data_IF_938315928328
#
_entry.id   IF_938315928328
#
_cell.length_a   1.000
_cell.length_b   1.000
_cell.length_c   1.000
_cell.angle_alpha   90.00
_cell.angle_beta   90.00
_cell.angle_gamma   90.00
#
_symmetry.space_group_name_H-M   'P 1'
#
loop_
_entity.id
_entity.type
_entity.pdbx_description
1 polymer ?
#
# COMPACT_ATOMS: atom_id res chain seq x y z
N UNK A 1 12.29 17.43 5.23
CA UNK A 1 10.99 17.79 5.08
C UNK A 1 10.78 18.96 4.68
N UNK A 2 10.15 19.98 3.61
CA UNK A 2 9.64 20.92 3.42
C UNK A 2 8.49 21.30 3.09
N UNK A 3 8.19 22.30 3.06
CA UNK A 3 6.76 22.92 2.46
C UNK A 3 7.31 23.63 0.93
N UNK A 4 6.18 23.32 0.30
CA UNK A 4 6.80 23.53 -1.19
C UNK A 4 5.45 24.64 -1.42
N UNK A 5 5.76 26.03 -2.09
CA UNK A 5 4.59 26.85 -2.03
C UNK A 5 4.48 27.34 -4.17
N UNK A 6 3.76 27.48 -3.88
CA UNK A 6 3.46 28.56 -5.50
C UNK A 6 2.53 29.30 -4.95
N UNK A 7 2.73 30.53 -5.63
CA UNK A 7 1.50 31.83 -5.28
C UNK A 7 0.82 31.81 -6.95
N UNK A 8 1.08 31.87 -8.19
CA UNK A 8 0.26 32.22 -9.38
C UNK A 8 0.15 30.69 -9.78
N UNK A 9 -0.48 31.18 -10.51
CA UNK A 9 -1.96 31.50 -10.96
C UNK A 9 -3.22 31.23 -9.46
N UNK A 10 -2.42 30.05 -8.39
CA UNK A 10 -3.24 30.27 -7.35
C UNK A 10 -2.45 30.13 -6.22
N UNK A 11 -2.99 30.25 -5.24
CA UNK A 11 -1.94 30.22 -4.05
C UNK A 11 -2.32 28.84 -3.32
N UNK A 12 -1.17 27.50 -3.24
CA UNK A 12 -1.16 26.39 -3.37
C UNK A 12 0.26 26.45 -2.76
N UNK A 13 -0.29 24.81 -1.54
CA UNK A 13 1.07 24.79 -0.28
C UNK A 13 1.44 23.00 -0.69
N UNK A 14 2.06 22.76 -0.54
CA UNK A 14 1.99 21.57 -0.08
C UNK A 14 3.21 20.74 0.55
N UNK A 15 3.57 19.86 1.65
CA UNK A 15 4.19 19.42 2.53
C UNK A 15 4.63 18.20 1.79
N UNK A 16 6.01 17.71 2.07
CA UNK A 16 6.75 16.97 1.56
C UNK A 16 7.89 16.06 2.58
N UNK A 17 7.86 15.14 2.98
CA UNK A 17 8.79 13.92 3.50
C UNK A 17 9.57 13.40 3.25
N UNK A 18 11.13 12.88 2.84
CA UNK A 18 11.85 12.07 2.60
C UNK A 18 12.76 11.27 3.48
N UNK A 19 12.44 10.26 4.01
CA UNK A 19 13.23 8.90 4.68
C UNK A 19 14.44 8.65 4.04
N UNK A 20 15.91 8.82 4.08
CA UNK A 20 16.90 8.07 3.27
C UNK A 20 17.47 7.31 4.37
N UNK A 21 18.38 6.17 4.14
CA UNK A 21 18.94 5.26 4.57
C UNK A 21 20.74 6.02 4.46
N UNK A 22 20.81 6.05 3.36
CA UNK A 22 21.90 6.74 2.47
C UNK A 22 21.97 8.11 2.04
N UNK A 23 22.46 9.03 2.16
CA UNK A 23 22.38 10.37 1.71
C UNK A 23 23.06 10.09 -0.25
N UNK A 24 22.13 10.45 -1.03
CA UNK A 24 22.12 10.15 -2.06
C UNK A 24 21.76 11.45 -2.52
N UNK A 25 22.73 12.82 -3.08
CA UNK A 25 22.56 13.90 -3.48
C UNK A 25 22.04 14.28 -4.69
N UNK A 26 22.06 13.47 -5.70
CA UNK A 26 21.04 13.62 -7.04
C UNK A 26 19.89 13.16 -6.91
N UNK A 27 19.54 12.34 -6.17
CA UNK A 27 18.60 11.46 -6.11
C UNK A 27 17.53 12.23 -5.16
N UNK A 28 18.16 12.85 -4.32
CA UNK A 28 17.32 13.69 -3.42
C UNK A 28 17.38 14.99 -4.17
N UNK A 29 18.29 15.51 -4.88
CA UNK A 29 17.46 16.67 -5.84
C UNK A 29 16.60 16.24 -6.89
N UNK A 30 16.29 15.59 -7.36
CA UNK A 30 15.06 14.92 -8.18
C UNK A 30 14.21 14.83 -7.46
N UNK A 31 13.87 14.59 -6.70
CA UNK A 31 12.99 14.65 -5.71
C UNK A 31 12.49 15.38 -5.06
N UNK A 32 12.90 16.43 -4.44
CA UNK A 32 13.28 17.76 -4.29
C UNK A 32 12.01 18.72 -5.99
N UNK A 33 12.91 18.35 -7.08
CA UNK A 33 12.14 19.12 -8.40
C UNK A 33 11.02 18.46 -8.63
N UNK A 34 10.81 17.11 -8.41
CA UNK A 34 9.50 16.81 -8.73
C UNK A 34 8.77 16.89 -7.65
N UNK A 35 8.82 17.33 -6.21
CA UNK A 35 7.99 17.52 -5.62
C UNK A 35 7.56 19.13 -5.65
N UNK A 36 8.56 20.11 -6.11
CA UNK A 36 8.02 21.63 -6.97
C UNK A 36 7.65 21.50 -8.35
N UNK A 37 7.36 20.66 -9.07
CA UNK A 37 6.64 20.36 -10.36
C UNK A 37 5.00 19.96 -9.97
N UNK A 38 5.51 18.90 -8.74
CA UNK A 38 3.59 18.59 -8.53
C UNK A 38 2.88 20.14 -7.87
N UNK A 39 3.59 20.90 -6.75
CA UNK A 39 3.03 22.13 -6.13
C UNK A 39 3.01 22.96 -7.83
N UNK A 40 3.47 23.12 -8.61
CA UNK A 40 3.27 24.31 -9.89
C UNK A 40 2.13 23.24 -10.66
N UNK A 41 2.34 22.45 -10.96
CA UNK A 41 0.85 21.46 -11.40
C UNK A 41 -0.46 21.65 -10.43
N UNK A 42 -0.59 22.11 -9.55
CA UNK A 42 -1.47 21.75 -8.50
C UNK A 42 -1.85 23.38 -8.74
N UNK A 43 -0.85 24.39 -8.83
CA UNK A 43 -1.07 25.65 -8.99
C UNK A 43 -1.38 26.00 -10.02
N UNK A 44 -1.82 25.19 -11.05
CA UNK A 44 -2.31 25.55 -12.80
C UNK A 44 -3.14 24.31 -12.78
N UNK A 45 -4.38 23.67 -11.06
CA UNK A 45 -5.09 22.79 -11.72
C UNK A 45 -6.38 23.45 -12.16
N UNK A 46 -7.29 22.52 -13.06
CA UNK A 46 -8.56 22.71 -13.77
C UNK A 46 -9.42 22.69 -12.22
N UNK A 47 -10.90 22.50 -12.74
CA UNK A 47 -11.70 22.03 -12.10
C UNK A 47 -12.09 20.02 -12.11
N UNK A 48 -12.59 19.90 -11.18
CA UNK A 48 -12.35 18.12 -11.04
C UNK A 48 -13.50 17.79 -12.10
N UNK A 49 -12.79 16.64 -12.46
CA UNK A 49 -13.45 15.60 -13.70
C UNK A 49 -14.98 15.70 -13.06
N UNK A 50 -15.85 15.49 -14.05
CA UNK A 50 -17.21 15.05 -14.13
C UNK A 50 -17.58 13.94 -12.79
N UNK A 51 -18.50 13.95 -12.26
CA UNK A 51 -18.73 12.48 -11.56
C UNK A 51 -19.34 11.47 -12.36
N UNK A 52 -18.48 10.33 -12.48
CA UNK A 52 -18.73 9.51 -12.94
C UNK A 52 -17.67 8.45 -12.60
N UNK A 53 -17.82 7.11 -13.17
CA UNK A 53 -16.66 5.63 -12.71
C UNK A 53 -15.50 5.90 -13.80
N UNK A 54 -14.44 5.53 -13.29
CA UNK A 54 -13.51 6.32 -14.11
C UNK A 54 -11.96 4.83 -13.80
N UNK A 55 -11.24 4.38 -14.49
CA UNK A 55 -10.04 3.51 -13.88
C UNK A 55 -8.99 4.50 -13.50
N UNK A 56 -8.54 3.99 -12.55
CA UNK A 56 -7.52 4.60 -11.90
C UNK A 56 -6.19 3.85 -11.59
N UNK A 57 -4.92 4.73 -12.09
CA UNK A 57 -3.92 4.07 -11.91
C UNK A 57 -2.95 4.69 -10.15
N UNK A 58 -2.93 4.11 -9.51
CA UNK A 58 -2.45 4.24 -8.34
C UNK A 58 -1.01 4.19 -8.31
N UNK A 59 -0.09 4.41 -7.57
CA UNK A 59 1.89 4.40 -7.58
C UNK A 59 2.23 4.71 -6.76
N UNK A 60 3.17 3.91 -6.07
CA UNK A 60 4.45 3.91 -4.96
C UNK A 60 3.79 3.83 -3.47
N UNK A 61 3.59 5.00 -2.44
CA UNK A 61 2.78 4.75 -1.11
C UNK A 61 1.58 4.34 -1.08
N UNK A 62 0.82 4.78 -2.51
CA UNK A 62 -1.04 5.10 -2.63
C UNK A 62 -0.98 3.32 -2.22
N UNK A 63 -0.20 2.78 -3.52
CA UNK A 63 -0.29 1.59 -3.56
C UNK A 63 0.45 0.43 -2.70
N UNK A 64 1.00 1.36 -2.07
CA UNK A 64 1.35 0.09 -0.69
C UNK A 64 0.59 0.54 0.25
N UNK A 65 0.13 1.38 0.63
CA UNK A 65 -1.12 1.67 1.40
C UNK A 65 -2.62 1.15 1.45
N UNK A 66 -2.48 0.54 -0.08
CA UNK A 66 -3.48 -0.31 -0.07
C UNK A 66 -3.10 -1.86 0.10
N UNK A 67 -1.76 -2.40 0.02
CA UNK A 67 -1.75 -3.41 0.45
C UNK A 67 -1.23 -3.51 1.21
N UNK A 68 -1.45 -2.66 2.30
CA UNK A 68 -1.53 -3.14 4.09
C UNK A 68 -2.71 -3.60 4.61
N UNK A 69 -4.03 -3.55 3.76
CA UNK A 69 -5.10 -4.19 3.84
C UNK A 69 -4.88 -5.66 3.58
N UNK A 70 -4.56 -6.18 3.00
CA UNK A 70 -4.17 -7.65 2.50
C UNK A 70 -3.09 -8.09 4.03
N UNK A 71 -2.52 -7.38 4.23
CA UNK A 71 -1.44 -7.86 5.20
C UNK A 71 -2.09 -7.80 7.05
N UNK A 72 -2.87 -6.75 6.90
CA UNK A 72 -3.66 -6.34 8.15
C UNK A 72 -4.81 -7.55 8.14
N UNK A 73 -5.62 -8.25 7.49
CA UNK A 73 -6.41 -9.37 7.54
C UNK A 73 -5.98 -10.13 7.65
N UNK A 74 -5.00 -10.34 7.13
CA UNK A 74 -4.01 -11.67 7.46
C UNK A 74 -3.54 -12.24 8.44
N UNK A 75 -3.50 -10.82 9.79
CA UNK A 75 -2.93 -11.29 10.86
C UNK A 75 -3.26 -11.87 11.86
N UNK A 76 -2.87 -12.88 12.54
CA UNK A 76 -3.38 -13.50 13.54
C UNK A 76 -4.37 -12.63 14.73
N UNK A 77 -3.84 -11.37 15.15
CA UNK A 77 -4.79 -9.95 16.15
C UNK A 77 -5.77 -9.59 15.43
N UNK A 78 -6.34 -9.83 14.21
CA UNK A 78 -7.05 -9.70 13.16
C UNK A 78 -8.17 -10.55 13.09
N UNK A 79 -7.79 -12.20 13.15
CA UNK A 79 -8.47 -13.27 12.59
C UNK A 79 -8.90 -14.01 14.27
N UNK A 80 -8.25 -13.85 15.36
CA UNK A 80 -8.74 -14.25 16.48
C UNK A 80 -10.26 -13.30 16.77
N UNK A 81 -9.74 -12.01 17.22
CA UNK A 81 -11.31 -11.49 17.02
C UNK A 81 -12.48 -11.24 16.24
N UNK A 82 -12.26 -12.02 15.38
CA UNK A 82 -13.23 -12.13 13.91
C UNK A 82 -13.31 -10.95 13.52
N UNK A 83 -12.29 -9.69 13.27
CA UNK A 83 -12.08 -8.95 13.08
C UNK A 83 -12.04 -9.14 11.36
N UNK A 84 -11.22 -10.11 11.00
CA UNK A 84 -10.77 -11.09 9.76
C UNK A 84 -11.62 -11.95 9.73
N UNK A 85 -12.14 -12.39 8.73
CA UNK A 85 -12.66 -14.11 8.86
C UNK A 85 -11.64 -14.57 7.46
N UNK A 86 -10.39 -14.46 7.39
CA UNK A 86 -9.70 -15.03 6.29
C UNK A 86 -9.20 -16.36 6.48
N UNK A 87 -8.75 -17.08 5.98
CA UNK A 87 -8.11 -18.69 6.38
C UNK A 87 -7.20 -18.70 5.47
N UNK A 88 -6.10 -19.83 5.48
CA UNK A 88 -4.98 -20.39 4.04
C UNK A 88 -6.55 -21.09 3.24
N UNK A 89 -6.25 -20.28 1.90
CA UNK A 89 -7.29 -20.31 0.65
C UNK A 89 -8.47 -20.05 0.48
N UNK A 90 -8.28 -19.04 1.37
CA UNK A 90 -9.23 -17.84 1.21
C UNK A 90 -9.20 -17.13 -0.35
N UNK A 91 -10.10 -16.61 -1.45
CA UNK A 91 -9.63 -16.06 -2.46
C UNK A 91 -9.57 -14.38 -1.83
N UNK A 92 -8.50 -13.80 -1.24
CA UNK A 92 -8.24 -12.51 -1.09
C UNK A 92 -8.62 -11.16 -1.98
N UNK A 93 -8.81 -11.28 -3.31
CA UNK A 93 -10.04 -10.76 -4.27
C UNK A 93 -10.99 -10.55 -4.82
N UNK A 94 -11.78 -11.38 -3.75
CA UNK A 94 -13.07 -12.06 -4.16
C UNK A 94 -12.97 -13.15 -5.29
N UNK A 95 -14.28 -13.44 -5.22
CA UNK A 95 -14.90 -14.33 -6.19
C UNK A 95 -14.55 -13.87 -7.86
N UNK A 96 -14.89 -12.68 -7.80
CA UNK A 96 -14.93 -11.98 -9.45
C UNK A 96 -13.74 -11.00 -9.53
N UNK A 97 -12.65 -11.34 -9.85
CA UNK A 97 -11.89 -10.60 -10.20
C UNK A 97 -11.56 -10.49 -11.62
N UNK A 98 -11.54 -9.48 -12.16
CA UNK A 98 -11.20 -8.99 -13.59
C UNK A 98 -9.91 -8.40 -14.20
N UNK A 99 -8.83 -8.24 -13.46
CA UNK A 99 -7.52 -8.02 -13.18
C UNK A 99 -6.74 -9.22 -13.60
N UNK A 100 -4.94 -9.18 -13.06
CA UNK A 100 -4.47 -10.01 -12.90
C UNK A 100 -4.56 -10.22 -11.28
N UNK A 101 -4.14 -11.55 -11.25
CA UNK A 101 -3.93 -12.02 -9.69
C UNK A 101 -3.00 -11.75 -9.16
N UNK A 102 -3.19 -11.27 -7.34
CA UNK A 102 -2.08 -10.71 -7.19
C UNK A 102 -1.34 -11.73 -6.33
N UNK A 103 0.07 -11.57 -6.19
CA UNK A 103 1.44 -12.40 -5.47
C UNK A 103 2.06 -11.43 -4.73
N UNK A 104 2.05 -11.64 -3.31
CA UNK A 104 2.26 -10.57 -2.33
C UNK A 104 3.75 -11.88 -1.33
N UNK A 105 4.17 -10.91 -1.64
CA UNK A 105 5.35 -11.68 -0.12
C UNK A 105 5.29 -10.69 0.77
N UNK A 106 5.77 -11.40 2.01
CA UNK A 106 5.91 -10.44 3.29
C UNK A 106 7.03 -10.60 3.69
N UNK A 107 7.69 -9.37 3.44
CA UNK A 107 9.52 -9.14 3.73
C UNK A 107 9.42 -8.58 5.07
N UNK A 108 10.48 -9.29 5.94
CA UNK A 108 11.02 -9.35 7.21
C UNK A 108 11.96 -7.87 7.05
N UNK A 109 11.36 -7.29 8.09
CA UNK A 109 12.38 -5.60 7.86
C UNK A 109 13.69 -5.88 9.34
N UNK A 110 13.36 -6.75 10.37
CA UNK A 110 14.55 -6.86 11.18
C UNK A 110 14.91 -8.93 10.91
N UNK A 111 16.14 -9.34 11.25
CA UNK A 111 15.94 -10.47 11.11
C UNK A 111 15.54 -11.46 12.26
N UNK A 112 15.02 -10.63 13.84
CA UNK A 112 14.23 -11.82 14.47
C UNK A 112 13.30 -10.30 15.15
N UNK A 113 11.52 -11.26 15.23
CA UNK A 113 10.80 -10.09 16.16
C UNK A 113 11.36 -9.84 17.47
N UNK A 114 10.40 -8.90 17.99
CA UNK A 114 10.79 -8.95 19.49
C UNK A 114 10.52 -9.98 20.45
N UNK A 115 10.08 -10.72 20.14
CA UNK A 115 9.72 -12.10 20.70
C UNK A 115 10.61 -13.03 20.49
N UNK A 116 12.01 -12.85 19.81
CA UNK A 116 13.00 -13.29 19.14
C UNK A 116 12.63 -14.77 18.07
N UNK A 117 11.40 -14.77 17.20
CA UNK A 117 11.10 -15.58 16.29
C UNK A 117 11.92 -14.81 15.09
N UNK A 118 12.62 -15.99 14.59
CA UNK A 118 13.65 -15.85 12.86
C UNK A 118 12.41 -15.53 12.03
N UNK A 119 12.12 -14.17 11.54
CA UNK A 119 11.85 -13.54 10.74
C UNK A 119 12.46 -14.10 8.90
N UNK A 120 11.57 -14.15 8.22
CA UNK A 120 11.79 -14.96 6.56
C UNK A 120 10.57 -14.40 5.93
N UNK A 121 10.97 -14.42 4.78
CA UNK A 121 9.92 -14.08 3.48
C UNK A 121 9.06 -15.16 3.35
N UNK A 122 7.77 -14.65 3.20
CA UNK A 122 6.57 -15.67 3.12
C UNK A 122 5.66 -15.39 2.52
N UNK A 123 5.12 -15.68 1.28
CA UNK A 123 4.19 -16.10 0.48
C UNK A 123 2.96 -15.54 1.29
N UNK A 124 2.13 -14.68 1.21
CA UNK A 124 1.52 -14.00 2.04
C UNK A 124 -0.02 -14.28 0.83
N UNK A 125 -0.03 -13.81 -0.21
CA UNK A 125 -0.90 -14.62 -1.05
C UNK A 125 -0.20 -14.78 -2.72
N UNK A 126 -0.89 -15.53 -3.07
CA UNK A 126 -0.13 -16.78 -4.35
C UNK A 126 -1.35 -16.74 -5.49
N UNK A 127 -1.68 -16.27 -6.75
CA UNK A 127 -2.37 -16.25 -7.06
C UNK A 127 -4.11 -15.49 -6.88
N UNK A 128 -3.81 -14.38 -5.83
CA UNK A 128 -5.02 -13.94 -5.06
C UNK A 128 -5.59 -14.74 -3.98
N UNK A 129 -4.91 -15.65 -3.88
CA UNK A 129 -5.25 -16.43 -2.38
C UNK A 129 -4.04 -16.47 -1.43
N UNK A 130 -4.88 -16.51 -0.11
CA UNK A 130 -4.12 -16.54 1.10
C UNK A 130 -3.17 -17.73 1.30
N UNK A 131 -1.80 -17.82 1.78
CA UNK A 131 -1.31 -18.68 2.15
C UNK A 131 -0.34 -18.73 3.14
N UNK A 132 -0.75 -17.98 3.87
CA UNK A 132 -0.06 -17.68 4.91
C UNK A 132 -1.25 -16.67 6.12
N UNK A 133 -0.86 -17.16 7.13
CA UNK A 133 -1.35 -16.12 8.41
C UNK A 133 -0.32 -15.73 9.26
N UNK A 134 -0.39 -14.58 9.31
CA UNK A 134 1.21 -14.39 10.26
C UNK A 134 0.78 -13.42 11.81
N UNK A 135 1.89 -13.43 12.60
CA UNK A 135 1.25 -12.61 13.90
C UNK A 135 2.37 -13.45 14.82
N UNK A 136 1.99 -12.61 15.70
CA UNK A 136 2.38 -12.51 17.30
C UNK A 136 3.00 -13.96 18.27
N UNK A 137 3.31 -14.35 19.15
CA UNK A 137 3.31 -15.95 19.43
C UNK A 137 2.02 -15.70 20.18
N UNK A 138 1.55 -14.90 20.72
CA UNK A 138 -0.33 -14.66 21.61
C UNK A 138 -0.89 -14.62 20.40
N UNK A 139 -1.28 -14.54 19.83
CA UNK A 139 -2.24 -14.60 18.79
C UNK A 139 -2.32 -15.91 18.35
N UNK A 140 -0.78 -16.36 16.92
CA UNK A 140 -0.84 -17.28 16.99
C UNK A 140 -0.99 -18.52 17.47
N UNK A 141 -0.81 -18.88 18.84
CA UNK A 141 -0.79 -19.78 19.72
C UNK A 141 -2.48 -19.82 19.79
N UNK A 142 -2.99 -18.80 20.12
CA UNK A 142 -4.75 -18.73 20.31
C UNK A 142 -5.90 -19.85 19.01
N UNK A 143 -4.99 -19.44 17.68
CA UNK A 143 -5.42 -19.94 16.66
C UNK A 143 -4.71 -21.17 16.55
N UNK A 144 -3.98 -21.72 17.28
CA UNK A 144 -2.94 -23.07 17.66
C UNK A 144 -1.90 -23.34 16.06
N UNK A 145 -1.92 -22.14 15.74
CA UNK A 145 -0.49 -21.75 14.24
C UNK A 145 0.70 -21.44 15.33
N UNK A 146 1.69 -21.75 14.30
CA UNK A 146 3.04 -21.84 14.80
C UNK A 146 3.67 -19.76 14.53
N UNK A 147 3.84 -19.42 15.58
CA UNK A 147 4.34 -17.86 15.62
C UNK A 147 5.72 -17.04 14.18
N UNK A 148 5.25 -16.22 13.52
CA UNK A 148 6.14 -16.28 12.48
C UNK A 148 6.42 -14.44 12.54
N UNK A 149 6.01 -13.72 13.72
CA UNK A 149 6.46 -12.43 14.06
C UNK A 149 5.02 -11.53 12.89
N UNK A 150 5.72 -10.31 12.99
CA UNK A 150 4.61 -9.09 12.42
C UNK A 150 5.52 -8.40 11.42
N UNK A 151 4.70 -8.72 9.97
CA UNK A 151 5.31 -8.10 9.38
C UNK A 151 4.40 -6.71 8.69
N UNK A 152 5.00 -5.96 8.43
CA UNK A 152 4.96 -4.42 7.67
C UNK A 152 4.92 -4.12 6.04
N UNK A 153 6.24 -4.53 5.87
CA UNK A 153 6.86 -4.83 4.30
C UNK A 153 6.61 -5.76 3.62
N UNK A 154 6.14 -5.14 2.45
CA UNK A 154 5.24 -6.41 1.31
C UNK A 154 6.27 -6.01 0.14
N UNK A 155 6.27 -7.40 -1.05
CA UNK A 155 7.04 -7.23 -2.34
C UNK A 155 5.83 -7.79 -3.16
N UNK A 156 5.60 -6.76 -4.13
CA UNK A 156 4.45 -7.55 -4.97
C UNK A 156 5.13 -7.95 -6.32
N UNK A 157 4.65 -8.94 -7.09
CA UNK A 157 5.11 -9.13 -7.95
C UNK A 157 4.90 -8.00 -9.62
N UNK A 158 5.26 -7.66 -10.15
CA UNK A 158 4.83 -6.90 -11.27
C UNK A 158 3.79 -7.77 -12.52
N UNK A 159 3.19 -6.29 -12.68
CA UNK A 159 2.35 -6.77 -13.64
C UNK A 159 3.08 -6.82 -15.10
N UNK A 160 1.93 -7.42 -16.12
CA UNK A 160 2.17 -7.39 -17.60
C UNK A 160 2.45 -6.26 -18.32
N UNK A 161 1.88 -4.82 -18.01
CA UNK A 161 1.44 -4.05 -18.49
C UNK A 161 2.33 -3.14 -18.17
N UNK A 162 2.83 -2.10 -18.36
CA UNK A 162 4.00 -1.18 -18.13
C UNK A 162 3.09 -0.18 -17.50
N UNK A 163 3.99 0.76 -16.84
CA UNK A 163 3.39 2.08 -16.07
C UNK A 163 2.65 3.12 -16.63
N UNK A 164 3.32 3.04 -17.96
CA UNK A 164 3.12 4.17 -18.94
C UNK A 164 1.87 3.86 -19.86
N UNK A 165 1.72 2.51 -19.90
CA UNK A 165 0.40 2.01 -20.81
C UNK A 165 -0.61 2.23 -20.02
N UNK A 166 -0.17 1.72 -18.59
CA UNK A 166 -1.65 1.79 -17.50
C UNK A 166 -2.18 3.05 -17.64
N UNK A 167 -1.03 4.26 -17.76
CA UNK A 167 -1.80 5.61 -18.20
C UNK A 167 -2.47 5.92 -18.48
N UNK A 168 -2.59 5.58 -19.59
CA UNK A 168 -3.47 5.65 -20.70
C UNK A 168 -5.03 5.74 -20.87
N UNK A 169 -5.87 7.25 -20.54
CA UNK A 169 -6.76 7.03 -20.43
C UNK A 169 -7.46 6.36 -19.41
N UNK A 170 -6.92 6.84 -18.06
CA UNK A 170 -7.28 6.58 -16.66
C UNK A 170 -6.77 7.54 -16.00
N UNK A 171 -7.66 8.24 -14.81
CA UNK A 171 -6.64 8.87 -14.05
C UNK A 171 -6.04 8.64 -13.58
N UNK A 172 -4.97 9.23 -13.24
CA UNK A 172 -3.51 9.11 -12.54
C UNK A 172 -3.52 9.78 -11.51
N UNK A 173 -3.93 9.97 -10.01
CA UNK A 173 -3.84 10.94 -9.05
C UNK A 173 -2.20 11.09 -8.81
N UNK A 174 -1.72 11.98 -8.91
CA UNK A 174 -0.36 12.34 -8.60
C UNK A 174 -0.09 12.46 -7.05
N UNK A 175 -0.91 13.26 -6.32
CA UNK A 175 -0.65 13.43 -4.95
C UNK A 175 -2.13 13.23 -4.41
N UNK A 176 -2.50 12.80 -2.83
CA UNK A 176 -3.56 13.38 -2.14
C UNK A 176 -3.52 13.90 -0.85
N UNK A 177 -4.13 15.03 -0.81
CA UNK A 177 -3.81 15.46 0.66
C UNK A 177 -3.84 14.80 1.93
N UNK A 178 -4.88 13.61 1.95
CA UNK A 178 -5.06 12.15 2.69
C UNK A 178 -5.33 11.40 1.99
N UNK A 179 -4.50 9.95 2.16
CA UNK A 179 -5.29 8.74 1.91
C UNK A 179 -5.42 7.67 2.66
N UNK A 180 -6.41 7.11 2.74
CA UNK A 180 -6.68 6.75 4.37
C UNK A 180 -7.77 5.77 3.65
N UNK A 181 -7.46 4.67 2.94
CA UNK A 181 -8.24 3.57 2.18
C UNK A 181 -8.68 2.31 3.46
N UNK A 182 -8.20 2.49 4.69
CA UNK A 182 -8.43 1.54 5.76
C UNK A 182 -9.47 1.76 6.45
N UNK A 183 -10.42 3.07 6.17
CA UNK A 183 -11.56 3.14 6.86
C UNK A 183 -12.49 2.13 6.15
N UNK A 184 -12.82 0.84 6.67
CA UNK A 184 -13.05 -0.27 5.89
C UNK A 184 -14.44 0.45 6.69
N UNK A 185 -15.87 0.40 5.33
CA UNK A 185 -17.35 0.28 5.72
C UNK A 185 -17.29 -1.38 5.88
N UNK A 186 -17.09 -1.42 7.30
CA UNK A 186 -17.49 -2.87 7.89
C UNK A 186 -19.34 -2.98 7.94
N UNK A 187 -19.35 -3.82 6.79
CA UNK A 187 -20.84 -4.15 6.33
C UNK A 187 -21.63 -4.20 7.28
N UNK A 188 -22.91 -3.92 7.39
CA UNK A 188 -23.92 -3.59 8.29
C UNK A 188 -24.04 -5.11 8.66
N UNK A 189 -24.24 -5.55 9.90
CA UNK A 189 -24.57 -7.37 10.08
C UNK A 189 -26.10 -7.08 9.95
#
# INVERSE_FOLDING_TARGET
EFVAQAKEPQDVEQYFSFTYNDLDTDALADKVRHALNAVCDRAHATDCPEAGTYDVVLSDRHMATLMELYVTRSRAAMIYPHYSDWEIGTAAQGEITTGEALNITLMPHVPYSPEGIPMRERMLLKDGTVQCIHGTTRFCRYLGIEPTGDYFNTKLDNGTVSFDELKKGCLYPASFSDFLPGVLDIPDR
#
